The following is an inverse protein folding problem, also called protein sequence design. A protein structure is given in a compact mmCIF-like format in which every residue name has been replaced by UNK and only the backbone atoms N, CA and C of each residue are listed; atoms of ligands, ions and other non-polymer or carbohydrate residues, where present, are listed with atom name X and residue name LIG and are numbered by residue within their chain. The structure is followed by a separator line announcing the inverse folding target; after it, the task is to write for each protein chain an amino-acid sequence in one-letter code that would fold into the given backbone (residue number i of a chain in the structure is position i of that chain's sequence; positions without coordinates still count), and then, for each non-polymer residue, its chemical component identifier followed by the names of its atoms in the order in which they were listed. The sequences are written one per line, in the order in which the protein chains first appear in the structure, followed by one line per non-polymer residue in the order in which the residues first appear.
data_IF_253695875267
#
_entry.id   IF_253695875267
#
_cell.length_a   1.000
_cell.length_b   1.000
_cell.length_c   1.000
_cell.angle_alpha   90.00
_cell.angle_beta   90.00
_cell.angle_gamma   90.00
#
_symmetry.space_group_name_H-M   'P 1'
#
loop_
_entity.id
_entity.type
_entity.pdbx_description
1 polymer ?
#
# COMPACT_ATOMS: atom_id res chain seq x y z
N UNK A 1 -42.17 -0.44 -13.52
CA UNK A 1 -41.32 -0.92 -12.77
C UNK A 1 -39.94 -1.16 -12.43
N UNK A 2 -39.26 -0.19 -13.47
CA UNK A 2 -37.23 -0.24 -13.15
C UNK A 2 -37.16 0.89 -12.43
N UNK A 3 -38.28 2.02 -12.47
CA UNK A 3 -37.58 3.43 -11.02
C UNK A 3 -37.96 2.83 -9.90
N UNK A 4 -38.78 1.62 -10.01
CA UNK A 4 -39.17 1.40 -8.44
C UNK A 4 -37.59 0.21 -7.80
N UNK A 5 -37.67 -0.75 -8.77
CA UNK A 5 -36.57 -1.55 -8.77
C UNK A 5 -35.25 -1.00 -8.75
N UNK A 6 -34.66 -0.04 -9.17
CA UNK A 6 -33.64 1.21 -8.85
C UNK A 6 -33.67 1.88 -7.46
N UNK A 7 -34.51 2.31 -7.17
CA UNK A 7 -35.20 3.19 -5.84
C UNK A 7 -34.69 2.02 -5.06
N UNK A 8 -35.38 0.82 -4.59
CA UNK A 8 -34.67 -0.02 -3.81
C UNK A 8 -33.22 -0.16 -3.64
N UNK A 9 -33.04 -0.69 -4.95
CA UNK A 9 -31.46 -0.92 -4.72
C UNK A 9 -30.72 0.20 -4.50
N UNK A 10 -31.27 1.51 -4.51
CA UNK A 10 -29.89 2.36 -3.84
C UNK A 10 -30.52 3.06 -2.55
N UNK A 11 -31.60 2.18 -2.16
CA UNK A 11 -32.01 2.38 -0.72
C UNK A 11 -31.01 1.48 -0.01
N UNK A 12 -31.21 0.13 -0.15
CA UNK A 12 -29.98 -0.90 0.41
C UNK A 12 -28.54 -0.75 0.23
N UNK A 13 -27.77 -0.07 -1.48
CA UNK A 13 -26.89 0.35 -1.35
C UNK A 13 -26.42 1.58 -0.07
N UNK A 14 -27.38 2.72 0.06
CA UNK A 14 -26.73 3.23 1.12
C UNK A 14 -26.61 2.95 2.26
N UNK A 15 -28.00 1.46 3.14
CA UNK A 15 -27.56 0.97 4.40
C UNK A 15 -26.53 0.56 5.06
N UNK A 16 -25.69 -0.39 3.31
CA UNK A 16 -24.54 -1.04 3.40
C UNK A 16 -23.20 -0.18 3.41
N UNK A 17 -23.52 0.99 2.75
CA UNK A 17 -22.74 1.87 2.85
C UNK A 17 -22.62 2.47 4.00
N UNK A 18 -23.76 3.16 4.70
CA UNK A 18 -23.45 3.88 6.38
C UNK A 18 -23.24 3.14 7.43
N UNK A 19 -23.29 1.36 7.15
CA UNK A 19 -22.83 0.19 7.95
C UNK A 19 -21.30 0.40 7.87
N UNK A 20 -20.89 0.08 7.05
CA UNK A 20 -19.49 -0.24 6.17
C UNK A 20 -18.37 0.37 6.75
N UNK A 21 -18.71 1.56 7.26
CA UNK A 21 -17.69 2.31 8.35
C UNK A 21 -17.42 1.64 9.45
N UNK A 22 -18.11 1.32 9.91
CA UNK A 22 -18.20 0.40 11.32
C UNK A 22 -18.13 -0.91 11.55
N UNK A 23 -18.70 -1.73 10.37
CA UNK A 23 -19.23 -3.44 10.72
C UNK A 23 -18.08 -3.56 9.67
N UNK A 24 -17.65 -3.26 8.75
CA UNK A 24 -16.55 -4.08 7.96
C UNK A 24 -15.19 -4.45 7.75
N UNK A 25 -14.59 -5.76 7.99
CA UNK A 25 -13.42 -5.68 8.39
C UNK A 25 -12.34 -5.08 7.11
N UNK A 26 -12.42 -4.85 5.85
CA UNK A 26 -11.51 -4.66 5.17
C UNK A 26 -11.61 -2.50 5.24
N UNK A 27 -13.19 -2.32 5.01
CA UNK A 27 -13.12 -0.59 5.02
C UNK A 27 -13.45 0.01 5.94
N UNK A 28 -13.83 -0.60 7.30
CA UNK A 28 -14.11 0.08 8.42
C UNK A 28 -12.62 1.08 8.84
N UNK A 29 -13.35 2.33 9.30
CA UNK A 29 -12.21 2.98 9.73
C UNK A 29 -11.89 2.91 11.17
N UNK A 30 -13.00 1.93 11.84
CA UNK A 30 -12.58 1.92 13.52
C UNK A 30 -11.19 1.45 14.15
N UNK A 31 -10.40 0.50 13.20
CA UNK A 31 -9.07 -0.11 12.86
C UNK A 31 -8.09 1.31 12.76
N UNK A 32 -8.46 1.65 11.68
CA UNK A 32 -7.44 2.90 11.89
C UNK A 32 -7.42 3.99 13.06
N UNK A 33 -8.60 4.23 13.84
CA UNK A 33 -8.79 5.45 14.43
C UNK A 33 -8.04 3.99 15.95
N UNK A 34 -8.62 3.03 16.10
CA UNK A 34 -8.10 2.02 17.32
C UNK A 34 -6.26 2.39 17.53
N UNK A 35 -5.93 1.72 15.59
CA UNK A 35 -4.31 1.75 15.80
C UNK A 35 -3.38 3.21 15.66
N UNK A 36 -3.81 4.12 15.36
CA UNK A 36 -3.65 5.48 15.63
C UNK A 36 -3.45 5.77 17.20
N UNK A 37 -4.30 5.63 17.81
CA UNK A 37 -4.00 6.27 19.28
C UNK A 37 -3.10 5.26 19.65
N UNK A 38 -3.34 3.58 19.35
CA UNK A 38 -1.74 3.26 20.06
C UNK A 38 -0.71 3.38 19.44
N UNK A 39 -0.25 4.10 18.24
CA UNK A 39 1.07 4.85 17.75
C UNK A 39 1.14 5.56 18.62
N UNK A 40 0.34 7.15 18.67
CA UNK A 40 0.43 8.11 19.51
C UNK A 40 1.06 7.65 20.78
N UNK A 41 0.23 7.01 22.11
CA UNK A 41 0.71 6.31 23.18
C UNK A 41 2.32 5.84 23.01
N UNK A 42 1.98 5.12 22.32
CA UNK A 42 3.72 4.33 21.93
C UNK A 42 4.69 5.61 22.05
N UNK A 43 4.36 6.51 20.73
CA UNK A 43 5.09 7.34 20.72
C UNK A 43 5.80 8.31 21.71
N UNK A 44 4.35 8.63 22.57
CA UNK A 44 4.64 9.53 23.69
C UNK A 44 5.51 8.72 25.06
N UNK A 45 5.39 7.22 24.93
CA UNK A 45 6.14 6.18 26.05
C UNK A 45 7.50 6.08 25.47
N UNK A 46 7.75 6.74 24.22
CA UNK A 46 9.10 6.66 23.70
C UNK A 46 9.36 5.36 23.12
N UNK A 47 8.69 4.16 22.72
CA UNK A 47 8.55 2.79 22.65
C UNK A 47 8.57 2.63 20.95
N UNK A 48 9.90 2.91 20.44
CA UNK A 48 10.31 2.62 19.57
C UNK A 48 9.52 1.43 18.47
N UNK A 49 10.19 0.18 19.43
CA UNK A 49 9.40 -0.94 18.68
C UNK A 49 8.35 -1.21 18.41
N UNK A 50 7.12 -0.41 18.99
CA UNK A 50 6.09 -0.83 19.23
C UNK A 50 5.45 0.33 18.84
N UNK A 51 5.83 1.62 18.36
CA UNK A 51 6.26 2.69 17.47
C UNK A 51 6.13 1.96 16.00
N UNK A 52 7.13 1.43 15.67
CA UNK A 52 7.60 0.66 14.57
C UNK A 52 6.37 -0.03 13.84
N UNK A 53 6.21 -1.17 14.87
CA UNK A 53 4.97 -2.43 14.59
C UNK A 53 3.85 -1.68 14.32
N UNK A 54 3.33 -0.96 15.07
CA UNK A 54 2.08 -0.06 14.94
C UNK A 54 1.97 0.51 13.00
N UNK A 55 2.96 1.19 13.36
CA UNK A 55 3.53 2.56 12.00
C UNK A 55 3.33 1.18 10.66
N UNK A 56 4.13 0.17 10.14
CA UNK A 56 3.73 -1.28 9.38
C UNK A 56 2.08 -1.50 9.51
N UNK A 57 1.47 -1.40 10.69
CA UNK A 57 0.08 -2.15 10.43
C UNK A 57 -0.85 -0.76 10.05
N UNK A 58 0.04 0.42 10.69
CA UNK A 58 -1.42 1.52 10.10
C UNK A 58 -0.95 1.36 8.35
N UNK A 59 -0.12 1.35 7.99
CA UNK A 59 0.62 1.22 6.44
C UNK A 59 -0.25 0.38 6.06
N UNK A 60 -0.63 -0.99 6.77
CA UNK A 60 -1.54 -1.72 5.62
C UNK A 60 -3.04 -1.61 5.72
N UNK A 61 -3.52 -1.08 6.52
CA UNK A 61 -4.86 -0.79 7.19
C UNK A 61 -5.08 0.60 6.03
N UNK A 62 -4.34 1.53 5.99
CA UNK A 62 -4.57 2.88 4.67
C UNK A 62 -4.37 2.06 3.66
N UNK A 63 -3.44 1.21 3.49
CA UNK A 63 -3.36 0.81 1.90
C UNK A 63 -4.74 0.04 1.30
N UNK A 64 -5.48 -0.25 2.40
CA UNK A 64 -6.82 -0.92 2.43
C UNK A 64 -7.69 -0.08 2.18
N UNK A 65 -8.39 1.05 2.80
CA UNK A 65 -9.19 2.07 2.71
C UNK A 65 -8.53 2.71 1.24
N UNK A 66 -7.39 2.74 0.69
CA UNK A 66 -7.18 3.32 -1.17
C UNK A 66 -6.32 4.22 -0.45
N UNK A 67 -6.06 5.16 0.35
CA UNK A 67 -5.14 5.91 1.09
C UNK A 67 -3.41 5.50 0.93
N UNK A 68 -3.08 5.61 -0.24
CA UNK A 68 -2.00 5.01 -0.77
C UNK A 68 -0.58 6.61 -0.12
N UNK A 69 -0.70 7.63 -0.24
CA UNK A 69 -0.02 8.46 0.56
C UNK A 69 0.17 8.05 1.52
N UNK A 70 -1.03 8.03 2.91
CA UNK A 70 -0.47 7.34 3.99
C UNK A 70 0.36 6.54 4.29
N UNK A 71 -0.23 5.07 3.38
CA UNK A 71 0.64 4.15 3.15
C UNK A 71 2.06 4.31 3.28
N UNK A 72 2.26 5.07 2.08
CA UNK A 72 3.81 5.37 1.69
C UNK A 72 4.12 5.71 3.27
N UNK A 73 3.49 7.28 3.45
CA UNK A 73 4.51 7.66 4.88
C UNK A 73 4.56 6.34 6.06
N UNK A 74 3.49 5.73 6.33
CA UNK A 74 3.99 5.22 7.01
C UNK A 74 5.14 3.66 7.10
N UNK A 75 4.66 2.93 6.03
CA UNK A 75 6.29 2.21 5.67
C UNK A 75 7.56 2.75 5.37
N UNK A 76 7.62 3.91 5.10
CA UNK A 76 8.88 4.86 5.27
C UNK A 76 9.37 5.54 6.92
N UNK A 77 8.27 5.84 7.34
CA UNK A 77 8.82 5.55 8.99
C UNK A 77 9.07 4.27 9.56
N UNK A 78 8.48 3.13 9.11
CA UNK A 78 8.52 1.90 9.53
C UNK A 78 10.04 1.52 9.46
N UNK A 79 10.64 1.86 8.01
CA UNK A 79 11.77 1.95 7.21
C UNK A 79 12.96 2.21 7.91
N UNK A 80 12.62 3.79 8.15
CA UNK A 80 13.65 4.17 9.00
C UNK A 80 13.89 4.18 10.20
N UNK A 81 13.36 3.65 11.01
CA UNK A 81 13.15 2.74 12.82
C UNK A 81 13.58 1.67 12.50
N UNK A 82 13.40 1.14 11.31
CA UNK A 82 14.05 -0.55 10.84
C UNK A 82 15.49 0.02 11.09
N UNK A 83 15.77 0.64 10.28
CA UNK A 83 17.25 1.05 10.26
C UNK A 83 17.92 1.34 10.60
N UNK A 84 17.53 2.09 11.64
CA UNK A 84 17.88 2.57 12.86
C UNK A 84 18.17 2.15 14.15
N UNK A 85 17.20 0.79 14.33
CA UNK A 85 17.55 -0.15 15.18
C UNK A 85 18.26 -1.29 14.98
N UNK A 86 18.78 -1.68 13.25
CA UNK A 86 19.68 -2.35 12.82
C UNK A 86 21.05 -1.80 12.95
N UNK A 87 21.52 -0.33 12.85
CA UNK A 87 22.34 0.07 12.92
C UNK A 87 22.72 0.21 14.26
N UNK A 88 21.62 0.22 15.65
CA UNK A 88 22.24 0.47 17.13
C UNK A 88 22.56 -1.58 17.41
N UNK A 89 21.79 -2.23 16.60
CA UNK A 89 21.63 -3.37 16.96
C UNK A 89 21.69 -4.38 16.20
N UNK A 90 22.94 -4.55 15.45
CA UNK A 90 22.55 -5.61 14.03
C UNK A 90 22.10 -7.10 14.11
N UNK A 91 21.25 -7.55 13.68
CA UNK A 91 20.83 -8.61 13.46
C UNK A 91 19.73 -8.95 14.58
N UNK A 92 19.11 -7.39 15.43
CA UNK A 92 18.25 -7.69 16.12
C UNK A 92 16.62 -7.83 15.57
N UNK A 93 16.16 -7.30 14.16
CA UNK A 93 15.25 -7.80 13.64
C UNK A 93 15.39 -8.76 11.89
N UNK A 94 14.57 -9.31 12.20
CA UNK A 94 14.39 -10.52 10.92
C UNK A 94 14.80 -10.37 9.40
N UNK A 95 15.44 -10.23 8.54
CA UNK A 95 15.61 -10.02 7.24
C UNK A 95 14.49 -10.25 6.54
N UNK A 96 13.57 -11.47 7.07
CA UNK A 96 12.46 -11.42 6.38
C UNK A 96 10.96 -10.21 6.52
N UNK A 97 11.35 -9.47 7.77
CA UNK A 97 10.69 -8.42 8.06
C UNK A 97 11.24 -7.07 7.11
N UNK A 98 12.07 -6.70 6.94
CA UNK A 98 12.75 -5.89 5.96
C UNK A 98 12.35 -6.33 4.20
N UNK A 99 12.50 -7.79 3.96
CA UNK A 99 12.00 -8.03 2.48
C UNK A 99 10.47 -7.60 2.62
N UNK A 100 9.64 -8.09 4.20
CA UNK A 100 8.03 -7.85 3.40
C UNK A 100 8.03 -6.04 3.24
N UNK A 101 8.78 -5.40 4.08
CA UNK A 101 7.73 -3.71 4.29
C UNK A 101 8.70 -3.01 2.92
N UNK A 102 9.76 -4.04 2.55
CA UNK A 102 10.31 -2.96 1.34
C UNK A 102 8.83 -4.02 -0.11
N UNK A 103 8.89 -5.13 0.14
CA UNK A 103 7.97 -5.46 -0.83
C UNK A 103 6.56 -5.09 -0.97
N UNK A 104 5.89 -4.48 0.20
CA UNK A 104 4.73 -3.31 0.51
C UNK A 104 4.98 -2.23 0.30
N UNK A 105 6.00 -1.67 0.30
CA UNK A 105 6.48 -0.39 -0.23
C UNK A 105 6.22 -0.44 -1.72
N UNK A 106 6.93 -1.43 -1.84
CA UNK A 106 7.09 -1.51 -4.09
C UNK A 106 5.54 -1.82 -4.34
N UNK A 107 4.39 -2.03 -3.60
CA UNK A 107 3.30 -2.23 -4.16
C UNK A 107 2.56 -0.71 -3.57
N UNK A 108 2.62 0.11 -2.38
CA UNK A 108 2.20 1.36 -2.52
C UNK A 108 2.73 2.05 -3.56
N UNK A 109 3.86 2.20 -4.15
CA UNK A 109 4.37 2.82 -5.36
C UNK A 109 4.23 2.62 -6.36
N UNK A 110 3.13 1.22 -6.96
CA UNK A 110 3.16 1.27 -7.96
C UNK A 110 1.56 1.01 -8.42
N UNK A 111 0.61 1.23 -6.64
CA UNK A 111 -0.30 1.49 -6.84
C UNK A 111 -0.29 3.27 -7.17
N UNK A 112 0.61 3.92 -6.48
CA UNK A 112 0.56 5.68 -6.18
C UNK A 112 1.06 5.50 -7.82
N UNK A 113 1.48 5.20 -8.87
CA UNK A 113 1.76 5.16 -10.08
C UNK A 113 0.50 4.85 -10.91
N UNK A 114 -0.15 3.69 -10.78
CA UNK A 114 -1.96 3.50 -10.98
C UNK A 114 -2.69 4.78 -10.76
N UNK A 115 -2.41 5.41 -9.68
CA UNK A 115 -3.56 6.65 -9.45
C UNK A 115 -2.86 7.71 -10.35
N UNK A 116 -1.41 8.13 -10.27
CA UNK A 116 -1.05 9.20 -11.44
C UNK A 116 -1.12 8.97 -12.84
N UNK A 117 -1.24 7.66 -13.54
CA UNK A 117 -1.55 7.70 -14.67
C UNK A 117 -2.46 6.97 -15.03
N UNK A 118 -2.74 5.90 -14.70
CA UNK A 118 -4.21 5.26 -15.17
C UNK A 118 -5.40 5.44 -14.61
N UNK A 119 -5.97 5.67 -13.23
CA UNK A 119 -6.81 6.09 -13.09
C UNK A 119 -7.49 7.53 -13.44
N UNK A 120 -6.30 8.08 -13.63
CA UNK A 120 -6.40 10.08 -13.64
C UNK A 120 -6.25 10.52 -15.06
N UNK A 121 -5.85 9.22 -16.24
CA UNK A 121 -5.09 9.75 -17.14
C UNK A 121 -5.68 8.22 -18.21
N UNK A 122 -6.92 7.89 -18.15
CA UNK A 122 -7.38 6.56 -18.71
C UNK A 122 -7.70 6.64 -20.12
N UNK A 123 -6.81 5.94 -20.66
CA UNK A 123 -6.67 5.32 -21.98
C UNK A 123 -7.86 4.12 -22.40
N UNK A 124 -8.03 3.98 -23.33
CA UNK A 124 -8.20 1.97 -23.78
C UNK A 124 -7.13 1.39 -23.54
N UNK A 125 -6.13 1.98 -23.53
CA UNK A 125 -5.10 0.61 -23.41
C UNK A 125 -4.03 0.88 -21.94
N UNK A 126 -4.46 1.39 -20.93
CA UNK A 126 -4.74 1.58 -19.36
C UNK A 126 -4.68 -0.16 -18.97
N UNK A 127 -4.09 -0.27 -17.88
CA UNK A 127 -3.78 -1.96 -17.43
C UNK A 127 -4.12 -2.40 -18.00
N UNK A 128 -3.82 -2.96 -19.32
CA UNK A 128 -3.94 -3.95 -20.20
C UNK A 128 -2.47 -4.45 -20.26
N UNK A 129 -2.89 -5.82 -20.58
CA UNK A 129 -1.36 -6.91 -20.86
C UNK A 129 -1.30 -7.01 -22.24
N UNK A 130 -0.21 -7.08 -22.66
CA UNK A 130 1.32 -6.42 -22.23
C UNK A 130 0.86 -4.67 -21.80
N UNK A 131 1.70 -3.74 -20.94
CA UNK A 131 1.55 -2.60 -21.40
C UNK A 131 2.31 -1.98 -22.28
N UNK A 132 2.04 -1.77 -23.10
CA UNK A 132 2.33 -0.62 -24.00
C UNK A 132 1.95 0.69 -24.46
N UNK A 133 2.19 1.20 -25.80
CA UNK A 133 1.75 2.29 -26.73
C UNK A 133 1.18 3.13 -25.41
N UNK A 134 -0.09 3.56 -25.63
CA UNK A 134 -0.83 4.63 -24.70
C UNK A 134 -0.84 4.58 -23.37
N UNK A 135 -0.39 2.69 -22.54
CA UNK A 135 -1.01 2.60 -21.50
C UNK A 135 0.57 2.97 -20.90
N UNK A 136 1.21 3.50 -21.45
CA UNK A 136 2.54 3.34 -20.56
C UNK A 136 2.75 4.37 -19.80
N UNK A 137 3.16 4.84 -18.83
CA UNK A 137 3.18 5.77 -17.69
C UNK A 137 3.98 6.91 -17.76
N UNK A 138 3.34 7.64 -18.07
CA UNK A 138 4.03 9.56 -18.69
C UNK A 138 4.80 10.04 -16.54
N UNK A 139 4.37 9.52 -15.92
CA UNK A 139 4.60 9.73 -14.36
C UNK A 139 5.19 8.91 -13.75
N UNK A 140 6.20 8.71 -14.26
CA UNK A 140 7.32 7.43 -13.60
C UNK A 140 7.65 6.79 -12.35
N UNK A 141 7.55 8.15 -11.70
CA UNK A 141 8.23 8.00 -10.18
C UNK A 141 7.47 6.72 -9.27
N UNK A 142 6.24 6.69 -9.15
CA UNK A 142 6.06 5.49 -8.81
C UNK A 142 6.56 4.19 -9.32
N UNK A 143 6.47 3.90 -10.76
CA UNK A 143 7.19 2.72 -10.74
C UNK A 143 8.08 2.66 -10.86
N UNK A 144 9.15 3.92 -11.04
CA UNK A 144 10.47 3.77 -10.50
C UNK A 144 10.90 3.13 -9.34
N UNK A 145 9.93 4.07 -8.21
CA UNK A 145 10.75 3.75 -6.56
C UNK A 145 9.83 2.15 -6.40
N UNK A 146 8.57 1.77 -6.87
CA UNK A 146 8.14 0.18 -7.04
C UNK A 146 9.33 -0.26 -7.67
N UNK A 147 10.04 -0.14 -8.45
CA UNK A 147 11.38 -0.64 -9.39
C UNK A 147 11.88 -1.07 -8.39
N UNK A 148 12.65 0.11 -7.51
CA UNK A 148 13.96 -0.40 -6.95
C UNK A 148 13.58 -1.06 -5.72
N UNK A 149 12.25 -0.55 -4.79
CA UNK A 149 11.87 -1.56 -4.01
C UNK A 149 11.60 -3.33 -4.40
N UNK A 150 10.90 -3.52 -4.87
CA UNK A 150 11.31 -4.98 -5.55
C UNK A 150 12.36 -5.50 -5.59
N UNK A 151 13.79 -4.74 -6.41
CA UNK A 151 14.85 -5.35 -6.69
C UNK A 151 15.85 -5.87 -4.77
N UNK A 152 15.23 -4.71 -4.33
CA UNK A 152 15.93 -4.65 -2.70
C UNK A 152 15.01 -5.87 -2.11
N UNK A 153 14.31 -5.67 -1.78
CA UNK A 153 13.33 -6.80 -2.01
C UNK A 153 14.27 -8.17 -2.10
N UNK A 154 14.19 -8.59 -3.79
CA UNK A 154 14.39 -9.60 -3.98
C UNK A 154 16.52 -9.81 -3.81
N UNK A 155 16.99 -9.39 -3.69
CA UNK A 155 18.44 -9.12 -2.82
C UNK A 155 18.32 -9.99 -1.47
N UNK A 156 17.03 -9.79 -0.76
CA UNK A 156 16.94 -10.61 0.74
C UNK A 156 16.04 -11.96 0.05
N UNK A 157 15.02 -11.84 -0.87
CA UNK A 157 14.72 -13.22 -0.81
C UNK A 157 14.26 -13.46 -2.65
N UNK A 158 15.18 -13.80 -3.25
CA UNK A 158 14.79 -14.09 -5.02
C UNK A 158 13.77 -15.26 -5.25
N UNK A 159 12.81 -15.79 -4.37
CA UNK A 159 12.39 -16.94 -4.65
C UNK A 159 10.88 -15.81 -4.30
N UNK A 160 10.73 -14.80 -4.08
CA UNK A 160 9.38 -14.55 -4.04
C UNK A 160 8.71 -13.72 -5.86
N UNK A 161 8.24 -15.07 -5.73
CA UNK A 161 7.51 -14.48 -7.02
C UNK A 161 6.44 -13.31 -7.23
N UNK A 162 5.81 -12.95 -6.29
CA UNK A 162 4.88 -12.17 -6.24
C UNK A 162 5.79 -10.89 -6.51
N UNK A 163 6.77 -10.58 -6.01
CA UNK A 163 7.61 -9.26 -6.66
C UNK A 163 8.60 -9.61 -7.52
N UNK A 164 8.76 -10.48 -8.05
CA UNK A 164 9.03 -10.55 -9.25
C UNK A 164 8.59 -10.27 -10.60
N UNK A 165 7.33 -11.10 -10.18
CA UNK A 165 5.61 -10.14 -11.44
C UNK A 165 5.73 -8.75 -11.28
N UNK A 166 5.37 -8.50 -9.94
CA UNK A 166 5.39 -6.93 -10.09
C UNK A 166 7.02 -5.85 -10.46
N UNK A 167 7.59 -6.21 -10.25
CA UNK A 167 8.48 -6.17 -10.78
C UNK A 167 8.38 -5.65 -12.23
N UNK A 168 8.41 -6.89 -13.21
CA UNK A 168 7.80 -7.04 -14.82
C UNK A 168 7.17 -6.03 -14.96
N UNK A 169 5.92 -5.98 -14.14
CA UNK A 169 4.54 -4.89 -14.42
C UNK A 169 5.16 -3.68 -14.45
N UNK A 170 5.98 -3.66 -13.42
CA UNK A 170 6.60 -2.40 -13.06
C UNK A 170 7.33 -1.76 -14.30
N UNK A 171 8.20 -2.87 -14.86
CA UNK A 171 9.01 -2.30 -15.94
C UNK A 171 8.47 -2.47 -16.77
N UNK A 172 7.15 -3.11 -17.56
CA UNK A 172 6.36 -3.08 -18.53
C UNK A 172 5.71 -0.82 -18.68
N UNK A 173 5.34 -1.01 -17.17
CA UNK A 173 4.44 0.40 -17.24
C UNK A 173 5.52 1.67 -17.42
N UNK A 174 7.39 1.33 -17.30
CA UNK A 174 7.87 2.72 -18.41
C UNK A 174 8.10 2.79 -19.81
N UNK A 175 8.02 1.18 -20.30
CA UNK A 175 7.96 1.06 -21.89
C UNK A 175 9.63 0.37 -22.07
#
# INVERSE_FOLDING_TARGET
MAQSSHRRMVKELRKVAAAADTDNYYFSKNRLIHFQKQLDAAKTRGDMFEYMRLSNELGAITMQLGDVTASLQHYQDTYALFEQINKQSPGSLPESAKHSLLYFMGVASLRQAEDDNCVNCRTGESCILPIQGTGVHKNRRGSEAAMNYFQEALEIDDSNTAAIWLLNLAAMTLG
#
